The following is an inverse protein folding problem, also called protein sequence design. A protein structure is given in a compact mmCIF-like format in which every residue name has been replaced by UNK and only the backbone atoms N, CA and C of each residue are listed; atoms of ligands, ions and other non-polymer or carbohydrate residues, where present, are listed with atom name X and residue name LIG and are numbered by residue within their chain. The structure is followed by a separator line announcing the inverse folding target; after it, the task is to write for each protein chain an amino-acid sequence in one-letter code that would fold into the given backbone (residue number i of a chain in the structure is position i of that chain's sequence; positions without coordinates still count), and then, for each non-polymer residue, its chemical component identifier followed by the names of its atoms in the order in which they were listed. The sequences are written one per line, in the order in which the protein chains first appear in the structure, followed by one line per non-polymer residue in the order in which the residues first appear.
data_IF_137208790067
#
_entry.id   IF_137208790067
#
_cell.length_a   1.000
_cell.length_b   1.000
_cell.length_c   1.000
_cell.angle_alpha   90.00
_cell.angle_beta   90.00
_cell.angle_gamma   90.00
#
_symmetry.space_group_name_H-M   'P 1'
#
loop_
_entity.id
_entity.type
_entity.pdbx_description
1 polymer ?
#
# COMPACT_ATOMS: atom_id res chain seq x y z
N UNK A 1 -6.08 11.38 -21.26
CA UNK A 1 -7.33 11.15 -20.86
C UNK A 1 -7.34 12.00 -19.48
N UNK A 2 -8.81 11.86 -19.24
CA UNK A 2 -9.07 12.48 -17.88
C UNK A 2 -8.68 11.22 -16.91
N UNK A 3 -8.06 11.08 -15.96
CA UNK A 3 -7.99 10.28 -14.62
C UNK A 3 -9.30 9.95 -13.55
N UNK A 4 -9.31 9.00 -13.80
CA UNK A 4 -10.47 8.68 -12.68
C UNK A 4 -10.16 8.83 -11.23
N UNK A 5 -11.03 9.11 -10.90
CA UNK A 5 -10.96 9.66 -9.13
C UNK A 5 -11.69 8.62 -8.69
N UNK A 6 -10.94 7.46 -7.81
CA UNK A 6 -11.97 6.20 -6.57
C UNK A 6 -11.91 6.61 -5.74
N UNK A 7 -13.21 6.16 -5.30
CA UNK A 7 -14.16 6.56 -4.01
C UNK A 7 -13.44 5.11 -2.80
N UNK A 8 -12.83 5.50 -2.11
CA UNK A 8 -12.71 4.68 -0.80
C UNK A 8 -13.22 5.18 0.48
N UNK A 9 -14.49 5.09 0.88
CA UNK A 9 -14.69 5.70 1.95
C UNK A 9 -15.27 7.29 1.59
N UNK A 10 -14.67 8.42 2.11
CA UNK A 10 -14.67 9.96 1.68
C UNK A 10 -13.69 10.03 1.19
N UNK A 11 -12.66 9.17 1.12
CA UNK A 11 -11.40 9.39 0.08
C UNK A 11 -11.62 9.78 -1.41
N UNK A 12 -10.89 10.72 -1.67
CA UNK A 12 -11.00 10.50 -4.01
C UNK A 12 -9.40 10.55 -3.74
N UNK A 13 -9.38 9.03 -4.05
CA UNK A 13 -8.20 8.36 -4.42
C UNK A 13 -7.97 9.11 -6.10
N UNK A 14 -7.06 9.78 -6.41
CA UNK A 14 -6.67 10.42 -7.56
C UNK A 14 -7.32 11.71 -7.91
N UNK A 15 -7.80 12.46 -6.72
CA UNK A 15 -8.18 14.07 -6.54
C UNK A 15 -7.11 14.94 -6.68
N UNK A 16 -6.94 15.92 -5.82
CA UNK A 16 -5.93 17.14 -5.79
C UNK A 16 -5.52 16.80 -4.00
N UNK A 17 -5.71 16.24 -3.48
CA UNK A 17 -5.83 15.90 -2.13
C UNK A 17 -4.61 14.85 -2.07
N UNK A 18 -3.37 14.42 -1.42
CA UNK A 18 -2.78 13.32 -1.35
C UNK A 18 -3.05 12.65 0.05
N UNK A 19 -3.34 11.35 -0.25
CA UNK A 19 -3.60 10.34 0.52
C UNK A 19 -2.42 9.47 0.92
N UNK A 20 -2.42 8.44 1.83
CA UNK A 20 -1.49 7.65 3.02
C UNK A 20 -2.31 6.75 2.57
N UNK A 21 -1.76 5.66 2.71
CA UNK A 21 -2.11 4.28 3.01
C UNK A 21 -1.00 3.81 4.30
N UNK A 22 -1.45 3.64 5.46
CA UNK A 22 -0.10 2.95 6.35
C UNK A 22 -1.09 2.70 7.48
N UNK A 23 0.04 1.68 8.22
CA UNK A 23 0.21 0.97 9.03
C UNK A 23 0.81 -0.59 9.25
N UNK A 24 0.82 -1.45 10.55
CA UNK A 24 1.79 -2.75 10.55
C UNK A 24 1.94 -3.23 9.06
N UNK A 25 3.05 -4.07 8.80
CA UNK A 25 3.14 -4.93 7.45
C UNK A 25 2.16 -5.71 7.75
N UNK A 26 2.29 -6.22 9.09
CA UNK A 26 1.41 -7.99 8.79
C UNK A 26 0.74 -7.73 10.80
N UNK A 27 -0.58 -8.02 10.87
CA UNK A 27 -1.20 -8.01 12.15
C UNK A 27 -0.32 -9.23 13.16
N UNK A 28 0.49 -8.02 13.86
CA UNK A 28 0.89 -9.11 15.18
C UNK A 28 -0.01 -9.23 16.39
N UNK A 29 -0.25 -8.56 17.32
CA UNK A 29 -1.09 -8.35 18.04
C UNK A 29 -2.28 -7.17 18.13
N UNK A 30 -2.90 -7.40 18.47
CA UNK A 30 -4.03 -6.45 18.75
C UNK A 30 -3.58 -4.91 19.73
N UNK A 31 -2.99 -4.69 20.49
CA UNK A 31 -2.36 -3.73 21.04
C UNK A 31 -1.80 -3.34 20.32
N UNK A 32 -0.44 -3.66 19.54
CA UNK A 32 0.31 -2.84 18.53
C UNK A 32 -0.77 -2.33 17.73
N UNK A 33 -1.83 -2.99 17.30
CA UNK A 33 -2.45 -2.52 15.67
C UNK A 33 -3.47 -1.39 16.21
N UNK A 34 -4.23 -1.49 17.34
CA UNK A 34 -5.24 -0.61 17.88
C UNK A 34 -3.88 0.81 18.50
N UNK A 35 -2.74 0.81 19.08
CA UNK A 35 -2.06 1.93 18.70
C UNK A 35 -1.46 2.33 17.72
N UNK A 36 -1.17 1.75 16.99
CA UNK A 36 -0.35 2.69 15.30
C UNK A 36 -1.94 2.86 14.94
N UNK A 37 -2.98 2.54 14.92
CA UNK A 37 -4.12 3.21 14.41
C UNK A 37 -4.59 4.86 15.46
N UNK A 38 -4.56 4.56 16.33
CA UNK A 38 -4.73 5.80 17.03
C UNK A 38 -3.71 6.65 16.81
N UNK A 39 -2.56 6.64 16.82
CA UNK A 39 -1.47 7.55 16.26
C UNK A 39 -1.65 8.39 15.15
N UNK A 40 -1.77 7.07 14.02
CA UNK A 40 -2.59 7.31 12.47
C UNK A 40 -3.87 8.36 12.59
N UNK A 41 -4.56 8.21 13.28
CA UNK A 41 -5.81 8.79 13.97
C UNK A 41 -5.48 10.09 13.94
N UNK A 42 -4.77 10.75 14.90
CA UNK A 42 -4.07 11.75 15.69
C UNK A 42 -3.45 12.60 14.11
N UNK A 43 -2.55 12.05 13.83
CA UNK A 43 -1.81 12.64 12.48
C UNK A 43 -2.76 12.78 11.25
N UNK A 44 -3.61 11.87 10.74
CA UNK A 44 -4.73 12.35 9.87
C UNK A 44 -5.73 13.69 10.42
N UNK A 45 -5.72 13.90 11.88
CA UNK A 45 -6.42 15.08 11.97
C UNK A 45 -5.19 16.24 12.54
N UNK A 46 -4.30 16.28 12.81
CA UNK A 46 -3.36 17.11 12.75
C UNK A 46 -2.35 17.84 11.18
N UNK A 47 -3.19 17.10 10.66
CA UNK A 47 -2.67 17.40 8.86
C UNK A 47 -3.25 17.69 7.70
N UNK A 48 -4.41 16.99 8.51
CA UNK A 48 -5.73 17.17 7.82
C UNK A 48 -5.38 15.82 6.29
N UNK A 49 -4.90 14.69 6.70
CA UNK A 49 -4.02 14.06 5.45
C UNK A 49 -5.14 12.68 5.60
N UNK A 50 -6.08 12.26 4.59
CA UNK A 50 -6.99 11.20 4.42
C UNK A 50 -5.92 9.82 4.37
N UNK A 51 -6.19 9.16 5.18
CA UNK A 51 -5.69 7.41 6.11
C UNK A 51 -6.44 6.60 5.54
N UNK A 52 -5.74 5.57 4.97
CA UNK A 52 -6.56 4.32 4.71
C UNK A 52 -5.47 3.01 5.65
N UNK A 53 -5.82 2.82 6.42
CA UNK A 53 -5.56 2.20 7.23
C UNK A 53 -5.12 0.29 6.62
N UNK A 54 -3.64 -0.03 6.77
CA UNK A 54 -3.47 -1.01 5.79
C UNK A 54 -3.14 -2.29 6.97
N UNK A 55 -3.18 -3.32 7.00
CA UNK A 55 -2.24 -4.56 8.12
C UNK A 55 -2.95 -5.87 7.10
N UNK A 56 -1.99 -6.53 7.16
CA UNK A 56 -1.99 -7.84 6.18
C UNK A 56 -2.70 -8.96 7.11
N UNK A 57 -4.07 -9.51 7.33
CA UNK A 57 -3.97 -10.51 7.82
C UNK A 57 -3.47 -11.89 7.72
N UNK A 58 -3.23 -11.86 6.57
CA UNK A 58 -2.17 -13.24 6.25
C UNK A 58 -1.13 -12.90 5.27
N UNK A 59 0.24 -13.23 5.42
CA UNK A 59 1.46 -12.80 4.54
C UNK A 59 1.80 -14.48 3.79
N UNK A 60 0.88 -14.55 2.61
CA UNK A 60 1.72 -16.07 2.60
C UNK A 60 2.91 -16.20 0.83
N UNK A 61 3.69 -14.66 0.56
CA UNK A 61 4.45 -14.70 0.31
C UNK A 61 5.95 -14.57 0.76
N UNK A 62 5.80 -15.23 1.84
CA UNK A 62 7.64 -15.32 2.71
C UNK A 62 8.47 -16.07 1.99
N UNK A 63 9.74 -15.26 2.80
CA UNK A 63 11.13 -16.28 2.19
C UNK A 63 11.49 -17.55 2.24
N UNK A 64 10.65 -17.99 3.76
CA UNK A 64 11.10 -18.88 4.24
C UNK A 64 9.50 -19.76 5.12
N UNK A 65 9.19 -20.87 4.99
CA UNK A 65 8.15 -21.23 5.73
C UNK A 65 8.09 -21.06 7.41
N UNK A 66 8.92 -20.44 8.05
CA UNK A 66 8.49 -20.50 9.31
C UNK A 66 8.06 -19.11 9.75
N UNK A 67 8.60 -18.11 8.97
CA UNK A 67 8.36 -16.84 8.72
C UNK A 67 7.18 -16.38 9.65
N UNK A 68 6.90 -15.84 10.51
CA UNK A 68 5.55 -15.20 11.06
C UNK A 68 4.36 -14.60 9.96
N UNK A 69 3.50 -15.22 9.87
CA UNK A 69 2.27 -14.84 8.64
C UNK A 69 1.05 -14.57 8.55
N UNK A 70 0.84 -14.43 10.56
CA UNK A 70 -0.43 -13.43 10.40
C UNK A 70 -1.18 -14.46 11.81
N UNK A 71 -2.68 -14.06 11.65
CA UNK A 71 -3.39 -14.46 12.63
C UNK A 71 -4.14 -15.28 11.88
N UNK A 72 -3.99 -15.07 10.76
CA UNK A 72 -5.24 -15.77 9.64
C UNK A 72 -6.73 -15.34 9.25
N UNK A 73 -7.28 -15.27 8.45
CA UNK A 73 -8.38 -14.48 7.87
C UNK A 73 -9.62 -14.02 9.06
N UNK A 74 -10.05 -15.19 9.87
CA UNK A 74 -11.00 -14.69 10.87
C UNK A 74 -10.35 -13.86 11.97
N UNK A 75 -9.97 -14.28 12.50
CA UNK A 75 -8.99 -13.12 13.68
C UNK A 75 -8.41 -11.85 13.19
N UNK A 76 -8.00 -11.95 12.06
CA UNK A 76 -7.77 -11.09 11.16
C UNK A 76 -8.28 -10.36 10.89
N UNK A 77 -9.28 -10.37 10.21
CA UNK A 77 -10.58 -9.61 9.99
C UNK A 77 -11.53 -8.83 11.14
N UNK A 78 -11.52 -9.83 12.13
CA UNK A 78 -11.56 -9.31 13.62
C UNK A 78 -11.25 -7.93 13.87
N UNK A 79 -9.71 -7.69 14.22
CA UNK A 79 -8.96 -7.40 14.40
C UNK A 79 -9.38 -5.66 13.34
N UNK A 80 -9.26 -5.73 11.98
CA UNK A 80 -9.56 -4.96 10.75
C UNK A 80 -10.64 -4.21 11.41
N UNK A 81 -12.10 -4.61 11.08
CA UNK A 81 -12.97 -4.25 11.52
C UNK A 81 -13.66 -3.37 12.52
N UNK A 82 -12.44 -3.74 14.00
CA UNK A 82 -12.39 -3.04 14.96
C UNK A 82 -11.71 -1.97 15.02
N UNK A 83 -10.58 -1.76 14.23
CA UNK A 83 -10.06 -0.80 13.66
C UNK A 83 -11.31 0.42 13.15
N UNK A 84 -11.68 -0.08 12.08
CA UNK A 84 -12.82 0.39 11.03
C UNK A 84 -13.74 1.05 12.00
N UNK A 85 -14.45 0.70 13.01
CA UNK A 85 -15.71 0.60 14.36
C UNK A 85 -14.96 2.11 14.86
N UNK A 86 -13.49 1.84 15.32
CA UNK A 86 -13.17 2.68 16.77
C UNK A 86 -12.42 3.80 16.23
N UNK A 87 -11.65 4.01 15.15
CA UNK A 87 -11.22 5.11 14.27
C UNK A 87 -12.08 5.88 13.14
N UNK A 88 -12.82 5.06 12.46
CA UNK A 88 -13.14 5.12 10.93
C UNK A 88 -12.21 5.05 9.86
N UNK A 89 -11.27 4.62 9.67
CA UNK A 89 -10.33 4.16 8.95
C UNK A 89 -11.14 3.87 7.79
N UNK A 90 -10.86 4.07 6.93
CA UNK A 90 -11.14 2.92 5.52
C UNK A 90 -9.96 1.89 5.44
N UNK A 91 -10.42 0.62 4.83
CA UNK A 91 -9.38 -0.83 5.40
C UNK A 91 -9.01 -1.48 4.35
N UNK A 92 -7.91 -1.73 4.53
CA UNK A 92 -6.71 -2.30 2.94
C UNK A 92 -6.22 -3.34 3.42
N UNK A 93 -6.17 -4.72 3.30
CA UNK A 93 -5.60 -5.42 3.32
C UNK A 93 -5.07 -6.55 2.22
N UNK A 94 -3.86 -7.43 2.21
CA UNK A 94 -3.46 -8.06 1.32
C UNK A 94 -4.14 -9.38 1.13
N UNK A 95 -5.09 -9.97 0.48
CA UNK A 95 -5.61 -11.43 -0.12
C UNK A 95 -5.21 -11.87 -0.91
N UNK A 96 -4.49 -13.27 -0.64
CA UNK A 96 -3.85 -14.10 -1.25
C UNK A 96 -4.65 -15.72 -2.12
N UNK A 97 -5.58 -16.04 -1.80
CA UNK A 97 -6.27 -16.96 -2.60
C UNK A 97 -7.88 -16.28 -2.82
N UNK A 98 -8.20 -16.92 -3.79
CA UNK A 98 -9.97 -16.40 -4.46
C UNK A 98 -10.69 -16.79 -3.46
N UNK A 99 -10.74 -18.13 -2.55
CA UNK A 99 -11.48 -18.64 -2.12
C UNK A 99 -11.44 -17.59 -0.15
N UNK A 100 -10.63 -16.58 -0.28
CA UNK A 100 -11.03 -15.25 0.49
C UNK A 100 -11.26 -14.50 0.42
N UNK A 101 -12.02 -14.14 -1.28
CA UNK A 101 -12.41 -12.78 -1.17
C UNK A 101 -13.70 -12.34 -0.19
N UNK A 102 -14.43 -13.48 -0.52
CA UNK A 102 -16.05 -13.38 -0.32
C UNK A 102 -15.76 -12.62 1.36
N UNK A 103 -15.51 -13.29 2.37
CA UNK A 103 -14.65 -13.02 3.67
C UNK A 103 -14.21 -11.55 3.64
N UNK A 104 -13.54 -11.58 3.14
CA UNK A 104 -12.61 -10.27 3.34
C UNK A 104 -13.24 -8.96 2.94
N UNK A 105 -14.17 -9.02 1.60
CA UNK A 105 -14.74 -8.04 1.09
C UNK A 105 -15.67 -7.71 1.95
N UNK A 106 -16.38 -8.66 3.23
CA UNK A 106 -17.29 -8.09 3.95
C UNK A 106 -16.61 -6.87 5.17
N UNK A 107 -15.44 -6.86 5.41
CA UNK A 107 -14.73 -5.75 5.97
C UNK A 107 -13.86 -4.77 5.17
N UNK A 108 -13.55 -5.01 4.32
CA UNK A 108 -12.21 -4.34 3.41
C UNK A 108 -12.92 -3.41 2.77
N UNK A 109 -12.88 -2.32 3.16
CA UNK A 109 -12.77 -1.05 1.44
C UNK A 109 -11.93 -1.74 0.26
N UNK A 110 -10.62 -2.05 0.52
CA UNK A 110 -9.58 -1.87 -0.12
C UNK A 110 -8.80 -2.80 -0.46
N UNK A 111 -8.99 -4.43 -1.17
CA UNK A 111 -8.73 -5.37 -1.61
C UNK A 111 -7.34 -5.22 -2.53
N UNK A 112 -6.34 -5.68 -1.66
CA UNK A 112 -4.45 -5.31 -2.14
C UNK A 112 -4.38 -6.84 -3.09
N UNK A 113 -4.51 -6.56 -4.09
CA UNK A 113 -3.51 -7.84 -4.80
C UNK A 113 -1.91 -7.85 -4.48
N UNK A 114 -0.65 -8.73 -4.23
CA UNK A 114 0.40 -8.91 -3.83
C UNK A 114 0.72 -8.80 -4.98
N UNK A 115 2.33 -7.87 -5.43
CA UNK A 115 3.00 -7.82 -6.44
C UNK A 115 3.52 -9.13 -7.25
N UNK A 116 3.60 -9.79 -6.38
CA UNK A 116 4.25 -11.49 -6.76
C UNK A 116 2.92 -12.04 -7.56
N UNK A 117 1.62 -11.68 -7.20
CA UNK A 117 -0.04 -12.74 -7.99
C UNK A 117 -0.75 -11.85 -8.77
N UNK A 118 -0.13 -10.18 -8.80
CA UNK A 118 -1.05 -9.53 -9.83
C UNK A 118 -1.17 -9.81 -11.31
N UNK A 119 -0.68 -10.80 -11.56
CA UNK A 119 -0.84 -11.76 -12.76
C UNK A 119 -1.50 -12.67 -12.82
N UNK A 120 -1.80 -13.00 -11.43
CA UNK A 120 -2.92 -14.49 -11.62
C UNK A 120 -4.04 -13.99 -12.05
N UNK A 121 -4.71 -14.47 -13.17
CA UNK A 121 -5.99 -13.97 -13.50
C UNK A 121 -7.48 -14.62 -12.77
N UNK A 122 -6.96 -15.95 -11.71
CA UNK A 122 -8.49 -16.14 -11.36
C UNK A 122 -8.75 -15.35 -9.92
N UNK A 123 -7.39 -15.21 -9.35
CA UNK A 123 -7.19 -13.85 -8.12
C UNK A 123 -7.77 -12.93 -8.60
N UNK A 124 -7.49 -12.09 -9.54
CA UNK A 124 -7.70 -10.69 -10.11
C UNK A 124 -9.10 -10.63 -10.60
N UNK A 125 -9.68 -11.52 -11.00
CA UNK A 125 -11.38 -11.58 -11.26
C UNK A 125 -11.68 -11.81 -10.27
N UNK A 126 -11.27 -12.73 -9.51
CA UNK A 126 -12.48 -12.82 -8.34
C UNK A 126 -12.24 -11.19 -6.82
N UNK A 127 -11.05 -10.78 -7.14
CA UNK A 127 -11.23 -9.65 -6.45
C UNK A 127 -12.00 -8.81 -6.69
N UNK A 128 -12.20 -8.77 -8.15
CA UNK A 128 -13.16 -7.44 -9.43
C UNK A 128 -14.33 -7.91 -8.98
N UNK A 129 -14.44 -9.08 -8.56
CA UNK A 129 -16.21 -9.38 -8.43
C UNK A 129 -16.91 -8.97 -7.12
N UNK A 130 -15.57 -8.80 -6.30
CA UNK A 130 -16.36 -8.45 -5.31
C UNK A 130 -17.10 -6.60 -4.79
N UNK A 131 -16.33 -6.48 -6.07
CA UNK A 131 -16.89 -4.73 -6.27
C UNK A 131 -16.22 -4.03 -5.16
N UNK A 132 -15.48 -4.10 -4.74
CA UNK A 132 -14.46 -3.20 -3.88
C UNK A 132 -13.50 -2.39 -4.74
N UNK A 133 -12.62 -1.87 -3.98
CA UNK A 133 -11.66 -1.30 -4.40
C UNK A 133 -10.20 -2.13 -4.55
N UNK A 134 -9.70 -2.30 -6.35
CA UNK A 134 -9.05 -2.75 -6.37
C UNK A 134 -7.62 -2.56 -5.91
N UNK A 135 -6.75 -2.53 -5.35
CA UNK A 135 -5.35 -2.09 -5.09
C UNK A 135 -4.42 -3.37 -5.94
N UNK A 136 -3.84 -2.41 -7.00
CA UNK A 136 -3.01 -3.86 -7.82
C UNK A 136 -1.56 -3.44 -7.65
N UNK A 137 -0.89 -4.28 -7.08
CA UNK A 137 1.08 -3.59 -6.92
C UNK A 137 1.68 -3.84 -8.00
N UNK A 138 2.64 -3.19 -7.94
CA UNK A 138 3.03 -3.61 -8.94
C UNK A 138 4.15 -4.63 -9.37
N UNK A 139 4.51 -5.62 -9.67
CA UNK A 139 5.17 -6.68 -9.94
C UNK A 139 6.29 -6.67 -10.55
N UNK A 140 7.69 -6.80 -9.20
CA UNK A 140 8.94 -6.27 -9.79
C UNK A 140 9.95 -6.35 -11.41
N UNK A 141 8.92 -7.22 -11.90
CA UNK A 141 9.50 -8.07 -13.04
C UNK A 141 8.82 -7.19 -14.60
N UNK A 142 7.62 -6.90 -14.27
CA UNK A 142 6.45 -5.76 -14.85
C UNK A 142 6.97 -4.87 -15.56
N UNK A 143 7.14 -4.17 -16.60
CA UNK A 143 7.17 -2.52 -17.38
C UNK A 143 6.11 -1.74 -16.45
N UNK A 144 5.82 -0.53 -16.51
CA UNK A 144 4.95 0.17 -15.40
C UNK A 144 3.69 0.12 -16.54
N UNK A 145 3.91 0.21 -18.12
CA UNK A 145 2.94 0.45 -19.22
C UNK A 145 1.89 -1.06 -19.14
N UNK A 146 2.56 -1.92 -19.00
CA UNK A 146 2.10 -3.48 -18.33
C UNK A 146 1.22 -3.62 -17.66
N UNK A 147 0.57 -2.33 -16.31
CA UNK A 147 0.29 -2.58 -15.44
C UNK A 147 -1.48 -2.70 -15.97
N UNK A 148 -1.55 -2.48 -17.49
CA UNK A 148 -2.92 -2.28 -17.91
C UNK A 148 -3.23 -3.86 -18.33
N UNK A 149 -2.86 -4.52 -17.84
CA UNK A 149 -3.05 -6.01 -18.16
C UNK A 149 -3.36 -6.39 -16.91
N UNK A 150 -3.30 -6.11 -15.79
CA UNK A 150 -3.85 -6.74 -14.70
C UNK A 150 -4.96 -6.03 -14.41
N UNK A 151 -5.24 -4.38 -14.66
CA UNK A 151 -6.23 -3.68 -14.89
C UNK A 151 -7.40 -4.23 -15.86
N UNK A 152 -7.10 -4.66 -16.45
CA UNK A 152 -7.77 -5.22 -17.60
C UNK A 152 -8.48 -6.36 -17.30
N UNK A 153 -8.03 -7.13 -16.23
CA UNK A 153 -8.46 -8.15 -16.01
C UNK A 153 -9.60 -7.99 -14.55
N UNK A 154 -9.35 -6.75 -14.24
CA UNK A 154 -10.40 -5.87 -12.90
C UNK A 154 -11.65 -5.78 -13.92
N UNK A 155 -11.41 -5.31 -14.95
CA UNK A 155 -12.32 -4.42 -15.95
C UNK A 155 -13.15 -5.46 -16.88
N UNK A 156 -12.72 -6.53 -16.70
CA UNK A 156 -13.24 -7.69 -17.45
C UNK A 156 -14.74 -8.05 -16.83
N UNK A 157 -14.20 -7.82 -15.28
CA UNK A 157 -15.51 -8.32 -14.10
C UNK A 157 -16.55 -7.27 -13.94
N UNK A 158 -16.36 -5.99 -14.93
CA UNK A 158 -16.96 -4.78 -15.03
C UNK A 158 -17.06 -3.64 -13.86
N UNK A 159 -15.51 -4.38 -13.10
CA UNK A 159 -15.23 -3.22 -11.68
C UNK A 159 -14.20 -2.42 -12.29
N UNK A 160 -14.51 -1.01 -12.32
CA UNK A 160 -13.65 0.04 -12.77
C UNK A 160 -12.68 0.78 -11.52
N UNK A 161 -13.20 0.80 -10.18
CA UNK A 161 -12.60 1.10 -9.11
C UNK A 161 -10.75 0.28 -8.65
N UNK A 162 -9.84 1.04 -9.51
CA UNK A 162 -8.55 0.12 -9.21
C UNK A 162 -7.72 1.75 -9.03
N UNK A 163 -6.48 1.18 -8.04
CA UNK A 163 -5.58 1.61 -7.59
C UNK A 163 -4.28 1.14 -8.53
N UNK A 164 -3.29 1.82 -8.70
CA UNK A 164 -2.04 0.95 -8.97
C UNK A 164 -1.20 1.82 -8.29
N UNK A 165 -0.16 0.78 -7.29
CA UNK A 165 0.74 0.81 -6.77
C UNK A 165 1.98 0.54 -7.20
N UNK A 166 2.74 1.85 -7.17
CA UNK A 166 4.26 1.42 -7.74
C UNK A 166 5.29 1.08 -6.28
N UNK A 167 6.19 0.31 -6.51
CA UNK A 167 7.23 -0.62 -5.06
C UNK A 167 8.77 -0.48 -5.56
N UNK A 168 8.83 -0.58 -7.17
CA UNK A 168 10.47 -0.65 -7.21
C UNK A 168 10.56 -1.86 -8.24
N UNK A 169 11.28 -1.92 -8.99
CA UNK A 169 11.85 -3.08 -10.33
C UNK A 169 12.87 -3.71 -9.31
N UNK A 170 12.78 -5.14 -9.59
CA UNK A 170 13.93 -6.03 -9.95
C UNK A 170 15.02 -5.40 -10.48
N UNK A 171 16.09 -5.19 -10.17
CA UNK A 171 17.25 -4.61 -10.88
C UNK A 171 18.98 -5.24 -10.46
N UNK A 172 19.43 -5.89 -10.98
CA UNK A 172 20.57 -6.81 -10.53
C UNK A 172 20.17 -7.63 -9.74
N UNK A 173 20.91 -8.28 -8.66
CA UNK A 173 20.55 -9.55 -7.88
C UNK A 173 19.20 -9.51 -6.84
N UNK A 174 19.53 -8.64 -6.08
CA UNK A 174 19.25 -8.48 -5.00
C UNK A 174 18.39 -6.86 -4.30
N UNK A 175 18.85 -5.79 -5.60
CA UNK A 175 18.40 -4.44 -5.06
C UNK A 175 17.14 -4.15 -6.09
N UNK A 176 16.52 -3.11 -5.62
CA UNK A 176 15.26 -2.67 -6.29
C UNK A 176 15.82 -1.38 -6.66
N UNK A 177 15.12 -1.25 -8.06
CA UNK A 177 15.16 0.54 -8.49
C UNK A 177 13.51 1.04 -8.49
N UNK A 178 13.50 2.37 -8.52
CA UNK A 178 12.85 3.37 -8.51
C UNK A 178 12.87 4.49 -9.79
N UNK A 179 12.15 4.15 -10.70
CA UNK A 179 11.94 4.87 -11.64
C UNK A 179 11.33 5.68 -11.93
N UNK A 180 11.60 6.78 -11.64
CA UNK A 180 10.49 8.28 -11.72
C UNK A 180 9.32 8.27 -12.97
N UNK A 181 9.95 7.57 -14.20
CA UNK A 181 9.38 7.56 -15.14
C UNK A 181 8.13 6.57 -15.05
N UNK A 182 8.12 5.18 -14.29
CA UNK A 182 7.07 4.74 -13.98
C UNK A 182 5.46 5.35 -13.22
N UNK A 183 6.26 6.21 -12.48
CA UNK A 183 4.66 6.92 -12.17
C UNK A 183 4.12 7.76 -13.25
N UNK A 184 4.80 8.11 -14.08
CA UNK A 184 3.69 8.55 -15.12
C UNK A 184 3.56 7.63 -16.37
N UNK A 185 4.34 6.94 -16.56
CA UNK A 185 3.40 5.57 -17.37
C UNK A 185 2.34 4.94 -16.88
N UNK A 186 2.51 5.07 -15.35
CA UNK A 186 1.06 4.41 -14.55
C UNK A 186 0.29 5.72 -14.86
N UNK A 187 -0.14 6.37 -14.50
CA UNK A 187 -0.75 7.51 -14.75
C UNK A 187 -1.35 7.75 -15.61
N UNK A 188 -0.58 7.44 -17.02
CA UNK A 188 -0.94 7.38 -18.05
C UNK A 188 -2.43 6.44 -18.86
N UNK A 189 -2.79 5.59 -17.73
CA UNK A 189 -3.32 4.53 -17.84
C UNK A 189 -5.00 4.85 -17.38
N UNK A 190 -5.10 5.96 -16.83
CA UNK A 190 -5.94 6.61 -16.62
C UNK A 190 -6.45 6.28 -14.73
N UNK A 191 -5.46 5.86 -14.05
CA UNK A 191 -6.07 5.38 -12.63
C UNK A 191 -5.15 6.11 -11.64
N UNK A 192 -5.17 5.91 -10.58
CA UNK A 192 -4.79 6.73 -9.21
C UNK A 192 -3.49 5.98 -9.23
N UNK A 193 -2.28 6.93 -8.82
CA UNK A 193 -1.02 5.98 -8.78
C UNK A 193 -0.63 6.23 -7.48
N UNK A 194 -0.11 4.92 -6.99
CA UNK A 194 0.27 5.30 -5.31
C UNK A 194 1.69 4.89 -5.14
N UNK A 195 2.70 5.51 -4.51
CA UNK A 195 3.96 5.16 -4.37
C UNK A 195 4.20 4.42 -3.15
N UNK A 196 4.91 3.10 -3.09
CA UNK A 196 5.42 1.99 -1.81
C UNK A 196 6.27 2.49 -1.66
N UNK A 197 6.73 3.67 -0.73
CA UNK A 197 8.46 3.76 -0.36
C UNK A 197 8.59 2.82 0.46
N UNK A 198 8.59 1.97 1.32
CA UNK A 198 8.85 1.22 2.08
C UNK A 198 9.42 -0.16 1.67
N UNK A 199 8.38 -0.33 0.50
CA UNK A 199 8.80 -1.71 -0.35
C UNK A 199 9.77 -1.84 -1.02
N UNK A 200 10.07 -0.18 -1.48
CA UNK A 200 10.95 -0.28 -2.72
C UNK A 200 12.66 -0.21 -1.81
N UNK A 201 12.81 0.11 -0.81
CA UNK A 201 13.72 -0.08 -0.17
C UNK A 201 14.20 -1.42 0.90
N UNK A 202 13.27 -2.42 0.14
CA UNK A 202 13.60 -3.73 0.77
C UNK A 202 15.07 -4.55 -0.14
N UNK A 203 15.70 -5.38 0.60
CA UNK A 203 16.81 -6.16 -0.03
C UNK A 203 16.34 -7.56 0.32
N UNK A 204 16.41 -8.01 -1.31
CA UNK A 204 16.03 -9.27 -1.67
C UNK A 204 17.10 -10.52 -0.93
N UNK A 205 16.73 -11.17 -0.72
CA UNK A 205 17.88 -12.31 -0.09
C UNK A 205 17.68 -12.55 1.60
N UNK A 206 17.53 -11.68 2.17
CA UNK A 206 17.43 -11.33 3.47
C UNK A 206 16.08 -11.32 4.35
N UNK A 207 15.85 -11.87 5.09
CA UNK A 207 14.55 -12.20 5.82
C UNK A 207 13.90 -11.02 6.65
N UNK A 208 12.67 -10.95 6.06
CA UNK A 208 12.30 -9.93 6.50
C UNK A 208 11.78 -9.26 7.54
N UNK A 209 11.80 -10.38 8.94
CA UNK A 209 12.27 -9.84 10.10
C UNK A 209 13.30 -9.19 10.09
N UNK A 210 14.38 -9.48 9.44
CA UNK A 210 16.28 -8.80 9.88
C UNK A 210 16.32 -7.24 9.53
N UNK A 211 16.70 -6.36 10.64
CA UNK A 211 16.90 -5.00 10.33
C UNK A 211 17.84 -4.83 9.26
N UNK A 212 18.48 -5.85 8.66
CA UNK A 212 19.60 -5.67 7.75
C UNK A 212 19.07 -5.68 6.35
N UNK A 213 17.46 -6.00 6.42
CA UNK A 213 17.06 -6.93 4.87
C UNK A 213 16.33 -5.11 4.22
N UNK A 214 16.53 -3.51 5.01
CA UNK A 214 16.28 -2.81 3.56
C UNK A 214 17.39 -1.58 4.21
N UNK A 215 17.33 -0.81 3.56
CA UNK A 215 17.68 1.05 3.75
C UNK A 215 16.85 1.91 3.69
N UNK A 216 16.28 1.77 5.02
CA UNK A 216 15.50 3.12 5.36
C UNK A 216 16.31 4.53 5.56
N UNK A 217 17.64 5.19 5.29
CA UNK A 217 17.78 5.89 4.93
C UNK A 217 17.52 6.59 3.48
N UNK A 218 17.44 5.83 2.71
CA UNK A 218 16.61 6.57 1.13
C UNK A 218 15.13 6.79 1.23
N UNK A 219 14.23 6.05 2.45
CA UNK A 219 12.81 6.81 2.07
C UNK A 219 12.21 7.72 2.11
N UNK A 220 13.04 9.27 3.05
CA UNK A 220 12.93 10.75 2.71
C UNK A 220 12.96 11.19 1.12
N UNK A 221 14.43 10.34 1.06
CA UNK A 221 15.00 10.83 -0.29
C UNK A 221 13.81 10.57 -1.86
N UNK A 222 13.28 9.00 -1.33
CA UNK A 222 12.56 8.50 -2.48
C UNK A 222 10.93 9.05 -2.43
N UNK A 223 10.50 9.18 -1.22
CA UNK A 223 9.47 9.93 -1.27
C UNK A 223 8.66 11.27 -1.56
N UNK A 224 10.11 12.36 -1.18
CA UNK A 224 9.94 13.00 -2.15
C UNK A 224 10.30 13.14 -3.58
N UNK A 225 10.91 12.17 -4.07
CA UNK A 225 10.47 11.89 -5.66
C UNK A 225 9.50 11.63 -6.51
N UNK A 226 8.86 10.44 -5.48
CA UNK A 226 7.83 10.10 -5.99
C UNK A 226 6.55 11.38 -6.03
N UNK A 227 6.75 12.16 -4.83
CA UNK A 227 5.35 13.31 -5.18
C UNK A 227 5.41 13.83 -6.01
N UNK A 228 7.04 14.42 -5.90
CA UNK A 228 7.34 15.66 -7.16
C UNK A 228 7.20 14.76 -8.48
N UNK A 229 7.37 13.73 -8.74
CA UNK A 229 6.67 12.79 -9.93
C UNK A 229 5.29 12.60 -10.31
N UNK A 230 4.58 13.65 -9.10
CA UNK A 230 3.06 13.58 -9.86
C UNK A 230 1.91 12.03 -8.91
N UNK A 231 2.71 11.34 -8.26
CA UNK A 231 1.71 10.60 -7.59
C UNK A 231 0.67 11.06 -6.71
N UNK A 232 -0.36 10.04 -6.62
CA UNK A 232 -1.97 10.76 -6.26
C UNK A 232 -1.78 10.37 -4.63
N UNK A 233 -1.00 9.03 -4.13
CA UNK A 233 -0.73 8.74 -2.47
C UNK A 233 0.37 8.15 -2.47
N UNK A 234 0.45 7.92 -1.47
CA UNK A 234 2.11 7.09 -0.72
C UNK A 234 1.41 6.00 0.03
N UNK A 235 2.31 5.04 0.08
CA UNK A 235 2.23 3.83 0.86
C UNK A 235 3.65 3.55 1.56
N UNK A 236 3.09 3.67 3.04
CA UNK A 236 4.31 3.51 4.25
C UNK A 236 3.91 3.10 5.16
N UNK A 237 4.64 1.62 4.92
CA UNK A 237 4.06 0.70 6.68
C UNK A 237 4.91 1.73 7.79
N UNK A 238 4.05 1.05 9.11
CA UNK A 238 4.55 2.07 9.91
C UNK A 238 4.15 1.23 11.01
N UNK A 239 5.23 1.22 12.02
CA UNK A 239 4.99 0.57 13.37
C UNK A 239 5.66 1.19 14.36
N UNK A 240 5.17 0.94 15.58
CA UNK A 240 5.29 1.57 17.00
C UNK A 240 7.36 1.34 17.09
N UNK A 241 7.49 0.29 16.98
CA UNK A 241 8.69 -0.38 17.19
C UNK A 241 9.09 -1.17 16.28
N UNK A 242 9.79 -0.57 14.54
CA UNK A 242 9.94 -0.80 13.85
C UNK A 242 11.32 -2.34 13.33
N UNK A 243 11.88 -1.80 14.52
CA UNK A 243 13.38 -3.31 14.71
C UNK A 243 12.55 -4.73 15.19
N UNK A 244 11.39 -4.45 15.74
CA UNK A 244 10.65 -5.25 16.70
C UNK A 244 9.79 -6.49 15.95
N UNK A 245 9.50 -5.35 14.72
CA UNK A 245 8.03 -6.16 14.02
C UNK A 245 8.78 -7.41 13.50
N UNK A 246 7.57 -8.31 12.70
CA UNK A 246 7.54 -9.32 12.83
C UNK A 246 8.11 -9.87 11.17
N UNK A 247 7.38 -8.66 10.65
CA UNK A 247 7.61 -8.57 8.89
C UNK A 247 8.08 -7.24 8.99
N UNK A 248 8.98 -7.19 7.69
CA UNK A 248 9.22 -6.03 6.76
C UNK A 248 10.06 -4.93 8.12
N UNK A 249 10.72 -5.57 8.84
CA UNK A 249 11.54 -4.81 10.51
C UNK A 249 12.21 -3.48 9.94
N UNK A 250 12.66 -4.26 8.36
CA UNK A 250 14.33 -2.71 7.57
C UNK A 250 13.11 -1.65 7.19
N UNK A 251 12.40 -1.72 7.10
CA UNK A 251 11.76 -0.94 5.84
C UNK A 251 10.75 0.04 6.23
N UNK A 252 9.93 -0.31 7.36
CA UNK A 252 8.73 -0.11 8.19
C UNK A 252 9.32 1.68 8.77
N UNK A 253 8.70 2.43 8.92
CA UNK A 253 8.33 3.77 9.50
C UNK A 253 8.15 3.52 10.74
N UNK A 254 9.21 4.31 12.17
CA UNK A 254 8.29 4.62 13.32
C UNK A 254 7.20 5.40 13.34
N UNK A 255 6.21 4.51 13.88
CA UNK A 255 4.40 5.37 13.69
C UNK A 255 4.96 7.02 14.26
N UNK A 256 5.78 6.86 15.31
CA UNK A 256 5.72 8.35 16.46
C UNK A 256 6.54 9.57 15.09
N UNK A 257 7.00 9.03 14.19
CA UNK A 257 7.91 9.72 13.18
C UNK A 257 6.93 10.06 11.79
N UNK A 258 6.00 9.52 11.90
CA UNK A 258 5.52 9.67 10.77
C UNK A 258 4.53 11.45 10.29
N UNK A 259 3.98 11.88 11.26
CA UNK A 259 4.09 13.72 11.05
C UNK A 259 5.13 14.10 10.78
N UNK A 260 6.25 14.02 11.27
CA UNK A 260 7.74 15.23 10.64
C UNK A 260 8.25 14.73 9.31
N UNK A 261 7.84 13.09 8.72
CA UNK A 261 7.87 12.42 7.91
C UNK A 261 7.17 13.07 6.65
N UNK A 262 5.97 13.35 7.25
CA UNK A 262 4.77 13.52 5.69
C UNK A 262 5.04 15.25 5.76
N UNK A 263 4.87 16.05 6.43
CA UNK A 263 5.51 17.89 6.63
C UNK A 263 5.98 18.04 5.24
N UNK A 264 7.15 17.96 4.66
CA UNK A 264 7.92 18.21 3.67
C UNK A 264 7.11 17.75 2.56
N UNK A 265 6.57 16.22 2.65
CA UNK A 265 5.69 15.61 1.17
C UNK A 265 4.99 16.49 0.70
N UNK A 266 3.93 16.90 1.97
CA UNK A 266 2.91 18.11 1.54
C UNK A 266 3.13 18.93 1.39
N UNK A 267 4.05 19.37 1.21
CA UNK A 267 4.44 20.94 1.23
C UNK A 267 4.95 20.25 -0.69
N UNK A 268 5.48 19.42 -0.77
CA UNK A 268 6.08 19.61 -1.93
C UNK A 268 4.93 18.86 -3.21
N UNK A 269 3.76 18.26 -2.23
CA UNK A 269 2.99 18.25 -2.91
C UNK A 269 1.57 19.12 -3.11
N UNK A 270 1.80 19.61 -2.54
CA UNK A 270 0.85 21.05 -2.96
C UNK A 270 1.33 22.38 -3.98
N UNK A 271 2.88 22.29 -3.98
CA UNK A 271 3.67 22.54 -5.13
C UNK A 271 3.19 21.82 -6.32
N UNK A 272 3.72 20.53 -6.19
CA UNK A 272 3.14 20.16 -7.55
C UNK A 272 2.08 20.33 -7.96
N UNK A 273 0.89 19.95 -7.40
CA UNK A 273 -0.49 19.89 -8.20
C UNK A 273 -0.76 21.55 -8.22
N UNK A 274 0.02 22.89 -7.81
CA UNK A 274 0.20 24.12 -8.75
C UNK A 274 0.50 24.16 -9.89
N UNK A 275 1.57 23.32 -10.14
CA UNK A 275 1.98 23.25 -11.74
C UNK A 275 1.82 22.39 -12.56
N UNK A 276 0.79 21.16 -11.90
CA UNK A 276 0.59 19.92 -12.75
C UNK A 276 -1.03 20.57 -13.75
N UNK A 277 0.59 20.36 -15.07
CA UNK A 277 -0.77 20.67 -16.28
C UNK A 277 -1.68 19.43 -17.02
#
# INVERSE_FOLDING_TARGET
MSKKIVKVGDINCGGDELFLISGPCVIEDEMTMMKTAEMLKEVSERLNLPIIYKSSFTKDNRSTVDNYKGPGIEEGLKILQRIKNDFGFPILSDVHYPDQMKAAAEVLDVIQIPAYLVMQTGLVTEAAKTGKVINLKHAQFLAPDNMKLPAAKVESEGNSNIILTERGYAFGYNDLVVDPRAFYHMTQLGYPTVFDVTHSVRRYGIPSADPSGGNREFLPGLARAGVAAGVDGMFIETHPEPAKALCDAASQLCVYDIEEFMKPILELHAVEVKYRN
#
